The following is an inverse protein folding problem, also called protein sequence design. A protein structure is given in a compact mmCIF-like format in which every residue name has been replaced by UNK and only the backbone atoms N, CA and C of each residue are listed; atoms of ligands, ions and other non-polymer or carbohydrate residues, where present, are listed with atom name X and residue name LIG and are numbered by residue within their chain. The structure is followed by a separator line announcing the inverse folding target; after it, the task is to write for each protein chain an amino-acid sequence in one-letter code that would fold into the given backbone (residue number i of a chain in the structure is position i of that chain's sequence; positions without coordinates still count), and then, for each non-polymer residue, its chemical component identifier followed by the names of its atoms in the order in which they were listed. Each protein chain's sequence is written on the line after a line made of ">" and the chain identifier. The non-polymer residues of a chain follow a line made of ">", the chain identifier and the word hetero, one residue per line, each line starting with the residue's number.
data_IF_423909721724
#
_entry.id   IF_423909721724
#
_cell.length_a   1.000
_cell.length_b   1.000
_cell.length_c   1.000
_cell.angle_alpha   90.00
_cell.angle_beta   90.00
_cell.angle_gamma   90.00
#
_symmetry.space_group_name_H-M   'P 1'
#
loop_
_entity.id
_entity.type
_entity.pdbx_description
1 polymer ?
#
# COMPACT_ATOMS: atom_id res chain seq x y z
N UNK A 1 -13.52 9.62 -10.93
CA UNK A 1 -12.24 8.96 -11.06
C UNK A 1 -12.34 7.50 -9.97
N UNK A 2 -11.60 6.21 -11.09
CA UNK A 2 -11.76 5.33 -9.88
C UNK A 2 -10.45 4.95 -9.63
N UNK A 3 -10.75 4.47 -8.15
CA UNK A 3 -9.50 4.35 -7.21
C UNK A 3 -9.45 2.67 -6.67
N UNK A 4 -8.62 2.53 -7.12
CA UNK A 4 -8.44 1.03 -6.50
C UNK A 4 -7.30 0.44 -5.64
N UNK A 5 -7.84 -0.05 -4.65
CA UNK A 5 -7.00 -0.81 -3.41
C UNK A 5 -6.53 -1.75 -3.82
N UNK A 6 -5.23 -1.81 -3.84
CA UNK A 6 -5.16 -3.66 -4.07
C UNK A 6 -4.07 -4.24 -3.02
N UNK A 7 -4.20 -5.13 -2.24
CA UNK A 7 -3.71 -5.65 -1.01
C UNK A 7 -2.49 -6.19 -1.43
N UNK A 8 -0.88 -5.96 -1.86
CA UNK A 8 0.27 -6.72 -1.62
C UNK A 8 0.29 -8.28 -2.26
N UNK A 9 0.73 -9.11 -2.60
CA UNK A 9 0.24 -10.60 -3.29
C UNK A 9 1.25 -11.30 -1.89
N UNK A 10 1.09 -12.17 -2.11
CA UNK A 10 1.78 -13.06 -0.74
C UNK A 10 3.47 -12.77 -0.92
N UNK A 11 3.67 -12.15 0.61
CA UNK A 11 5.06 -12.01 0.93
C UNK A 11 5.67 -13.01 2.00
N UNK A 12 6.40 -13.36 2.33
CA UNK A 12 7.17 -14.63 3.45
C UNK A 12 6.92 -14.03 4.32
N UNK A 13 6.46 -12.85 5.15
CA UNK A 13 5.48 -13.09 6.43
C UNK A 13 4.03 -13.28 6.22
N UNK A 14 3.54 -13.70 5.42
CA UNK A 14 2.46 -14.24 5.29
C UNK A 14 2.22 -16.22 5.12
N UNK A 15 3.70 -16.48 4.64
CA UNK A 15 3.91 -17.93 4.45
C UNK A 15 3.92 -18.90 6.22
N UNK A 16 3.67 -19.94 6.20
CA UNK A 16 3.78 -21.31 7.61
C UNK A 16 5.10 -20.89 8.20
N UNK A 17 6.24 -20.52 8.01
CA UNK A 17 7.24 -19.86 8.91
C UNK A 17 7.63 -19.55 9.87
N UNK A 18 8.56 -20.14 11.05
CA UNK A 18 8.64 -19.21 12.38
C UNK A 18 9.44 -17.97 12.14
N UNK A 19 8.64 -17.09 13.03
CA UNK A 19 9.40 -16.41 12.85
C UNK A 19 8.93 -15.32 11.85
N UNK A 20 8.05 -15.04 11.05
CA UNK A 20 7.87 -15.10 9.54
C UNK A 20 7.31 -13.76 9.43
N UNK A 21 6.73 -12.92 10.78
CA UNK A 21 6.14 -11.61 11.13
C UNK A 21 7.42 -10.71 11.46
N UNK A 22 8.51 -10.89 12.01
CA UNK A 22 9.61 -10.37 12.49
C UNK A 22 10.35 -10.16 11.54
N UNK A 23 10.03 -10.60 10.13
CA UNK A 23 11.65 -10.31 9.04
C UNK A 23 11.14 -9.29 8.05
N UNK A 24 12.18 -8.74 8.41
CA UNK A 24 12.47 -6.69 7.90
C UNK A 24 12.22 -7.11 6.48
N UNK A 25 11.44 -6.02 5.87
CA UNK A 25 11.19 -5.92 4.20
C UNK A 25 10.58 -7.21 3.35
N UNK A 26 9.74 -8.13 3.46
CA UNK A 26 9.71 -9.17 3.23
C UNK A 26 9.56 -9.55 1.84
N UNK A 27 10.44 -9.61 1.06
CA UNK A 27 10.03 -9.71 -0.40
C UNK A 27 8.52 -10.99 -0.89
N UNK A 28 8.38 -10.67 -1.97
CA UNK A 28 7.18 -11.70 -2.09
C UNK A 28 8.12 -12.76 -2.31
N UNK A 29 6.71 -13.83 -2.10
CA UNK A 29 7.05 -15.23 -2.38
C UNK A 29 6.98 -15.34 -4.07
N UNK A 30 7.21 -16.81 -4.58
CA UNK A 30 7.05 -16.97 -5.70
C UNK A 30 5.20 -16.98 -6.50
N UNK A 31 4.67 -18.02 -5.28
CA UNK A 31 3.55 -17.57 -5.43
C UNK A 31 2.39 -16.02 -5.51
N UNK A 32 2.90 -15.54 -4.52
CA UNK A 32 2.93 -13.82 -4.51
C UNK A 32 3.17 -13.51 -5.85
N UNK A 33 3.86 -13.24 -6.81
CA UNK A 33 4.34 -12.95 -7.83
C UNK A 33 3.42 -13.36 -9.03
N UNK A 34 3.01 -14.85 -9.13
CA UNK A 34 2.16 -15.49 -9.53
C UNK A 34 0.67 -14.81 -9.25
N UNK A 35 -0.04 -14.60 -7.93
CA UNK A 35 -0.79 -14.07 -7.41
C UNK A 35 -0.88 -12.59 -8.45
N UNK A 36 -0.13 -11.41 -7.89
CA UNK A 36 -0.11 -10.58 -8.83
C UNK A 36 0.16 -10.37 -9.98
N UNK A 37 0.76 -10.99 -11.02
CA UNK A 37 0.82 -11.30 -12.67
C UNK A 37 -1.19 -11.54 -13.06
N UNK A 38 -1.69 -12.52 -12.61
CA UNK A 38 -3.13 -12.75 -12.36
C UNK A 38 -4.03 -11.46 -12.57
N UNK A 39 -3.58 -10.00 -11.76
CA UNK A 39 -3.96 -9.23 -11.84
C UNK A 39 -3.78 -8.16 -13.40
N UNK A 40 -3.12 -8.67 -13.71
CA UNK A 40 -2.77 -7.81 -15.34
C UNK A 40 -4.29 -8.63 -16.45
N UNK A 41 -4.59 -9.97 -15.85
CA UNK A 41 -5.58 -10.19 -16.97
C UNK A 41 -6.89 -9.79 -16.14
N UNK A 42 -7.09 -9.11 -15.02
CA UNK A 42 -8.06 -8.57 -14.94
C UNK A 42 -8.38 -7.33 -15.30
N UNK A 43 -7.25 -6.45 -14.60
CA UNK A 43 -7.64 -4.60 -14.85
C UNK A 43 -7.41 -4.38 -16.36
N UNK A 44 -6.49 -4.80 -17.59
CA UNK A 44 -5.76 -4.66 -18.66
C UNK A 44 -5.20 -2.94 -18.15
N UNK A 45 -3.91 -3.20 -17.87
CA UNK A 45 -3.05 -1.55 -16.93
C UNK A 45 -2.91 -0.68 -18.11
N UNK A 46 -2.71 0.28 -18.30
CA UNK A 46 -2.46 1.21 -18.95
C UNK A 46 -1.65 2.21 -18.74
N UNK A 47 -1.12 3.02 -19.49
CA UNK A 47 0.00 3.57 -19.29
C UNK A 47 -0.77 5.15 -18.91
N UNK A 48 -1.69 5.67 -18.67
CA UNK A 48 -2.32 6.66 -18.49
C UNK A 48 -2.55 6.55 -16.78
N UNK A 49 -3.24 5.31 -16.66
CA UNK A 49 -3.22 4.90 -15.15
C UNK A 49 -1.51 5.46 -13.89
N UNK A 50 -2.31 6.12 -12.95
CA UNK A 50 -1.40 5.97 -11.58
C UNK A 50 -0.96 5.01 -10.66
N UNK A 51 -0.18 4.89 -10.14
CA UNK A 51 0.12 3.94 -9.53
C UNK A 51 0.72 4.12 -8.23
N UNK A 52 0.78 4.44 -7.25
CA UNK A 52 0.95 4.44 -5.82
C UNK A 52 1.18 3.55 -5.10
N UNK A 53 2.27 3.13 -4.33
CA UNK A 53 3.00 1.98 -3.64
C UNK A 53 2.94 2.53 -2.11
N UNK A 54 2.68 1.80 -1.37
CA UNK A 54 3.37 1.48 0.15
C UNK A 54 4.39 1.79 -0.10
N UNK A 55 5.02 2.33 1.47
CA UNK A 55 6.83 1.73 0.97
C UNK A 55 7.30 0.68 1.61
N UNK A 56 6.93 -0.66 1.43
CA UNK A 56 6.81 -1.67 1.83
C UNK A 56 7.55 -2.19 0.26
N UNK A 57 8.72 -3.34 0.80
CA UNK A 57 9.21 -4.29 -0.38
C UNK A 57 8.16 -5.12 -1.48
N UNK A 58 7.67 -5.58 -0.86
CA UNK A 58 6.45 -6.41 -1.58
C UNK A 58 5.44 -5.46 -2.31
N UNK A 59 5.24 -4.14 -1.50
CA UNK A 59 4.03 -3.67 -2.16
C UNK A 59 5.04 -3.32 -3.38
N UNK A 60 6.36 -2.56 -3.10
CA UNK A 60 6.87 -1.72 -4.66
C UNK A 60 7.25 -2.79 -5.21
N UNK A 61 7.40 -4.12 -5.30
CA UNK A 61 7.50 -6.03 -5.90
C UNK A 61 6.46 -5.89 -7.06
N UNK A 62 5.10 -5.53 -5.77
CA UNK A 62 3.66 -5.82 -6.63
C UNK A 62 3.48 -4.74 -7.76
N UNK A 63 3.80 -3.72 -7.43
CA UNK A 63 3.42 -2.21 -8.26
C UNK A 63 4.45 -2.75 -9.38
N UNK A 64 5.83 -2.87 -9.37
CA UNK A 64 6.66 -3.17 -10.73
C UNK A 64 6.09 -4.72 -11.61
N UNK A 65 5.25 -5.54 -10.90
CA UNK A 65 4.80 -6.58 -11.36
C UNK A 65 3.46 -5.76 -12.57
N UNK A 66 2.30 -5.51 -11.58
CA UNK A 66 1.37 -4.47 -12.49
C UNK A 66 1.78 -3.75 -13.18
N UNK A 67 2.60 -3.06 -13.75
CA UNK A 67 3.01 -1.66 -14.14
C UNK A 67 4.08 -2.79 -15.19
N UNK A 68 4.90 -3.84 -15.50
CA UNK A 68 5.60 -4.34 -16.26
C UNK A 68 4.90 -4.82 -17.65
N UNK A 69 5.77 -3.85 -18.82
CA UNK A 69 5.85 -3.47 -20.19
C UNK A 69 4.60 -2.83 -20.20
N UNK A 70 4.86 -1.44 -19.42
CA UNK A 70 4.11 -0.20 -19.62
C UNK A 70 5.22 0.59 -19.51
N UNK A 71 5.80 1.14 -21.10
CA UNK A 71 7.01 2.08 -21.17
C UNK A 71 7.17 3.52 -20.28
N UNK A 72 6.06 3.96 -20.19
CA UNK A 72 6.44 5.17 -18.86
C UNK A 72 5.03 5.34 -17.40
N UNK A 73 5.02 3.79 -17.49
CA UNK A 73 3.99 4.14 -15.98
C UNK A 73 4.57 4.80 -14.79
N UNK A 74 3.44 5.84 -14.40
CA UNK A 74 3.42 6.91 -13.65
C UNK A 74 3.45 6.58 -12.18
N UNK A 75 4.42 5.89 -11.17
CA UNK A 75 4.51 5.55 -9.77
C UNK A 75 4.79 6.27 -8.93
N UNK A 76 4.23 6.39 -8.19
CA UNK A 76 4.32 6.78 -6.63
C UNK A 76 4.85 6.01 -5.48
N UNK A 77 5.41 6.64 -4.18
CA UNK A 77 5.76 5.77 -3.40
C UNK A 77 5.31 6.58 -2.34
N UNK A 78 4.47 6.33 -1.08
CA UNK A 78 4.52 7.24 -0.57
C UNK A 78 4.06 6.71 1.15
N UNK A 79 4.59 7.07 2.15
CA UNK A 79 3.79 6.60 3.61
C UNK A 79 2.59 6.65 4.03
N UNK A 80 1.85 7.54 3.64
CA UNK A 80 0.33 7.37 3.48
C UNK A 80 -0.25 6.67 2.95
N UNK A 81 -0.02 5.47 2.49
CA UNK A 81 -0.17 4.46 1.83
C UNK A 81 0.31 2.97 2.53
N UNK A 82 1.15 3.44 3.75
CA UNK A 82 2.31 2.57 4.40
C UNK A 82 1.11 1.26 5.27
N UNK A 83 1.86 0.42 5.64
CA UNK A 83 0.95 -0.38 6.67
C UNK A 83 -0.10 0.35 8.04
N UNK A 84 -0.96 -0.27 8.09
CA UNK A 84 -1.62 0.19 8.99
C UNK A 84 -3.09 -1.05 9.83
N UNK A 85 -2.66 -0.95 11.39
CA UNK A 85 -3.36 -1.92 11.98
C UNK A 85 -4.79 -1.21 11.91
N UNK A 86 -5.94 -2.58 11.74
CA UNK A 86 -7.18 -2.68 12.03
C UNK A 86 -7.74 -3.87 12.70
N UNK A 87 -8.72 -3.54 13.37
CA UNK A 87 -9.01 -2.29 14.11
C UNK A 87 -7.73 -1.70 15.04
N UNK A 88 -8.10 -0.51 15.05
CA UNK A 88 -6.49 -0.10 16.00
C UNK A 88 -6.62 -0.69 17.34
N UNK A 89 -5.82 -1.31 17.89
CA UNK A 89 -5.67 -1.06 19.56
C UNK A 89 -5.73 -0.49 20.05
N UNK A 90 -6.05 -0.45 21.39
CA UNK A 90 -5.92 0.49 22.82
C UNK A 90 -4.22 1.23 22.85
N UNK A 91 -3.03 0.09 22.83
CA UNK A 91 -1.78 0.35 22.56
C UNK A 91 -1.42 -0.45 21.76
N UNK A 92 -0.86 0.50 20.30
CA UNK A 92 -0.39 0.27 19.08
C UNK A 92 0.83 -0.43 18.86
N UNK A 93 1.65 0.31 19.83
CA UNK A 93 3.10 0.67 19.77
C UNK A 93 3.52 -1.30 20.32
N UNK A 94 2.67 -1.78 21.08
CA UNK A 94 2.95 -3.14 21.60
C UNK A 94 2.56 -3.85 20.60
N UNK A 95 1.79 -3.68 19.30
CA UNK A 95 1.74 -4.52 18.08
C UNK A 95 2.73 -4.33 17.06
N UNK A 96 2.99 -3.48 17.12
CA UNK A 96 4.41 -3.33 16.00
C UNK A 96 5.32 -4.40 15.38
N UNK A 97 5.08 -4.98 14.07
CA UNK A 97 5.84 -5.80 14.04
C UNK A 97 6.98 -5.66 12.94
N UNK A 98 7.91 -6.15 12.59
CA UNK A 98 8.93 -5.48 11.65
C UNK A 98 8.90 -5.82 10.39
N UNK A 99 7.84 -6.93 9.83
CA UNK A 99 6.98 -6.78 8.40
C UNK A 99 6.72 -5.84 8.14
N UNK A 100 6.31 -4.41 8.74
CA UNK A 100 5.74 -3.45 8.50
C UNK A 100 7.03 -2.33 8.57
N UNK A 101 7.52 -2.10 9.04
CA UNK A 101 8.62 -0.97 9.05
C UNK A 101 9.06 -1.03 7.70
N UNK A 102 9.11 -0.07 7.05
CA UNK A 102 9.44 0.93 5.93
C UNK A 102 10.75 0.65 5.01
N UNK A 103 10.81 0.21 3.61
CA UNK A 103 11.95 -0.31 2.94
C UNK A 103 12.85 1.43 3.19
N UNK A 104 13.77 1.55 3.49
CA UNK A 104 14.68 2.69 3.74
C UNK A 104 14.36 3.75 2.76
N UNK A 105 14.20 5.01 2.92
CA UNK A 105 14.16 5.77 1.89
C UNK A 105 15.31 6.29 0.57
N UNK A 106 16.39 6.27 1.49
CA UNK A 106 17.95 6.06 0.82
C UNK A 106 17.97 5.06 -0.27
N UNK A 107 17.33 3.86 -0.30
CA UNK A 107 17.42 2.81 -0.70
C UNK A 107 16.47 2.68 -1.77
N UNK A 108 15.21 3.10 -1.34
CA UNK A 108 13.86 3.63 -2.37
C UNK A 108 14.65 4.66 -3.36
N UNK A 109 14.93 5.37 -3.42
CA UNK A 109 15.51 6.41 -4.00
C UNK A 109 16.07 5.96 -5.02
N UNK A 110 17.45 5.18 -4.35
CA UNK A 110 18.40 5.05 -5.40
C UNK A 110 18.35 3.71 -6.39
N UNK A 111 17.57 2.72 -5.61
CA UNK A 111 17.21 1.39 -6.04
C UNK A 111 15.64 1.11 -7.01
N UNK A 112 14.74 2.13 -6.70
CA UNK A 112 13.74 2.39 -7.48
C UNK A 112 13.27 3.26 -8.08
N UNK A 113 14.43 3.90 -8.78
CA UNK A 113 14.02 5.28 -9.34
C UNK A 113 13.43 5.83 -9.94
N UNK A 114 12.38 4.78 -10.69
CA UNK A 114 11.44 4.98 -11.27
C UNK A 114 10.11 5.38 -10.64
N UNK A 115 10.10 5.28 -9.80
CA UNK A 115 9.48 6.23 -8.58
C UNK A 115 9.56 7.40 -7.99
N UNK A 116 8.41 8.29 -8.03
CA UNK A 116 8.12 9.58 -7.93
C UNK A 116 7.77 9.67 -6.34
N UNK A 117 8.80 10.13 -5.04
CA UNK A 117 8.72 10.14 -3.61
C UNK A 117 7.94 10.98 -3.32
N UNK A 118 6.63 10.71 -2.83
CA UNK A 118 6.03 11.66 -2.09
C UNK A 118 6.51 11.79 -0.56
N UNK A 119 6.25 13.21 0.20
CA UNK A 119 6.48 13.59 1.79
C UNK A 119 7.87 13.00 1.53
N UNK A 120 8.88 13.34 0.82
CA UNK A 120 10.40 13.38 0.77
C UNK A 120 10.66 14.20 2.09
N UNK A 121 10.21 15.64 2.40
CA UNK A 121 10.27 16.26 3.69
C UNK A 121 10.02 16.07 4.57
N UNK A 122 9.27 14.56 5.20
CA UNK A 122 9.08 14.35 6.22
C UNK A 122 9.42 13.38 7.17
N UNK A 123 10.08 13.71 7.16
CA UNK A 123 11.29 12.23 8.00
C UNK A 123 10.59 11.10 9.39
N UNK A 124 9.58 12.31 9.68
CA UNK A 124 8.81 11.80 10.97
C UNK A 124 8.11 10.81 10.16
N UNK A 125 7.05 10.71 8.99
CA UNK A 125 6.63 10.46 8.04
C UNK A 125 6.90 8.61 7.47
N UNK A 126 8.27 8.71 7.43
CA UNK A 126 8.94 8.03 6.37
C UNK A 126 9.42 6.83 7.61
N UNK A 127 9.64 7.29 8.73
CA UNK A 127 10.46 6.53 9.88
C UNK A 127 9.51 5.71 10.99
N UNK A 128 8.42 6.48 10.99
CA UNK A 128 7.30 6.00 11.61
C UNK A 128 6.02 5.57 11.04
N UNK A 129 5.70 5.91 9.54
CA UNK A 129 4.55 5.68 9.00
C UNK A 129 3.20 5.87 9.78
N UNK A 130 2.57 5.35 9.10
CA UNK A 130 0.83 5.85 9.91
C UNK A 130 0.17 4.11 10.80
N UNK A 131 1.58 3.59 11.10
CA UNK A 131 0.75 2.10 11.43
C UNK A 131 -0.02 2.28 12.99
N UNK A 132 0.42 2.86 13.55
CA UNK A 132 0.29 3.28 14.90
C UNK A 132 -0.69 4.96 15.25
N UNK A 133 -0.66 5.24 13.88
CA UNK A 133 -1.05 6.80 14.15
C UNK A 133 -3.04 6.35 15.00
N UNK A 134 -3.58 7.43 15.94
CA UNK A 134 -4.40 7.18 16.22
C UNK A 134 -5.43 7.42 15.13
N UNK A 135 -6.95 7.09 15.07
CA UNK A 135 -7.46 8.08 14.09
C UNK A 135 -7.94 9.33 13.77
N UNK A 136 -7.73 9.98 14.60
CA UNK A 136 -8.00 11.54 14.54
C UNK A 136 -6.23 12.00 13.97
N UNK A 137 -5.33 11.41 14.44
CA UNK A 137 -4.04 11.72 13.91
C UNK A 137 -3.98 11.36 12.41
N UNK A 138 -4.41 9.69 11.74
CA UNK A 138 -4.90 10.08 10.52
C UNK A 138 -5.27 10.32 9.44
N UNK A 139 -6.63 10.66 10.36
CA UNK A 139 -7.76 10.94 9.10
C UNK A 139 -7.43 12.49 8.45
N UNK A 140 -6.68 13.46 8.84
CA UNK A 140 -6.06 14.88 8.39
C UNK A 140 -5.39 14.23 7.00
N UNK A 141 -4.20 13.41 6.79
CA UNK A 141 -3.08 13.20 6.64
C UNK A 141 -3.87 11.99 5.27
N UNK A 142 -4.49 10.98 5.68
CA UNK A 142 -5.53 10.05 4.71
C UNK A 142 -6.22 11.15 3.59
N UNK A 143 -6.86 12.05 4.06
CA UNK A 143 -7.78 13.26 3.57
C UNK A 143 -6.77 14.14 2.38
N UNK A 144 -5.95 14.58 3.04
CA UNK A 144 -4.72 15.22 2.17
C UNK A 144 -4.22 14.22 0.79
N UNK A 145 -4.05 13.01 1.42
CA UNK A 145 -3.74 12.31 0.10
C UNK A 145 -4.76 12.34 -0.62
N UNK A 146 -6.06 12.22 -0.58
CA UNK A 146 -7.52 11.73 -1.28
C UNK A 146 -7.66 12.97 -2.27
N UNK A 147 -7.44 14.20 -1.37
CA UNK A 147 -7.74 15.11 -2.47
C UNK A 147 -6.13 15.89 -3.64
N UNK A 148 -5.34 15.49 -2.79
CA UNK A 148 -3.47 14.95 -3.98
C UNK A 148 -4.07 14.22 -5.57
N UNK A 149 -4.95 12.89 -5.17
CA UNK A 149 -5.13 12.13 -5.90
C UNK A 149 -6.33 12.78 -6.59
N UNK A 150 -7.65 13.36 -6.53
CA UNK A 150 -8.33 13.87 -6.96
C UNK A 150 -7.83 14.84 -8.02
N UNK A 151 -6.81 15.54 -7.86
CA UNK A 151 -5.79 16.82 -8.63
C UNK A 151 -4.96 16.02 -9.64
N UNK A 152 -4.48 14.91 -9.91
CA UNK A 152 -4.19 14.51 -10.53
C UNK A 152 -4.93 14.02 -12.20
N UNK A 153 -6.10 14.10 -11.76
CA UNK A 153 -7.20 14.28 -13.56
C UNK A 153 -7.11 12.78 -13.44
N UNK A 154 -6.52 11.54 -13.20
CA UNK A 154 -6.46 10.36 -13.57
C UNK A 154 -7.65 10.05 -13.53
N UNK A 155 -8.14 8.99 -14.78
CA UNK A 155 -8.91 8.26 -14.91
C UNK A 155 -9.04 7.48 -13.78
N UNK A 156 -8.29 6.23 -13.72
CA UNK A 156 -7.73 5.60 -12.54
C UNK A 156 -6.59 5.49 -11.64
N UNK A 157 -6.55 5.15 -10.37
CA UNK A 157 -5.79 5.40 -9.50
C UNK A 157 -5.18 3.78 -8.80
N UNK A 158 -4.57 3.25 -9.17
CA UNK A 158 -4.03 2.14 -8.39
C UNK A 158 -3.36 2.67 -6.84
N UNK A 159 -3.57 1.68 -5.69
CA UNK A 159 -2.96 2.06 -4.79
C UNK A 159 -3.14 0.41 -3.98
N UNK A 160 -1.53 0.57 -4.02
CA UNK A 160 -0.99 -0.93 -3.83
C UNK A 160 -0.65 -0.86 -2.19
N UNK A 161 -1.07 -1.66 -1.51
CA UNK A 161 -1.20 -1.49 0.46
C UNK A 161 -1.67 -2.33 0.93
N UNK A 162 -2.22 -2.78 1.99
CA UNK A 162 -2.03 -3.71 2.92
C UNK A 162 -4.23 -3.97 3.50
N UNK A 163 -4.24 -4.42 3.92
CA UNK A 163 -5.18 -4.89 4.66
C UNK A 163 -5.68 -3.80 5.21
N UNK A 164 -5.16 -3.18 6.58
CA UNK A 164 -5.39 -2.09 7.39
C UNK A 164 -5.49 -1.12 6.66
N UNK A 165 -4.96 -0.96 6.26
CA UNK A 165 -4.71 0.27 4.99
C UNK A 165 -5.66 0.70 4.24
N UNK A 166 -6.30 -0.27 3.55
CA UNK A 166 -7.50 -0.63 2.51
C UNK A 166 -8.48 0.13 3.98
N UNK A 167 -8.97 -1.06 4.76
CA UNK A 167 -9.54 -0.63 5.31
C UNK A 167 -9.94 0.31 6.09
N UNK A 168 -9.22 1.07 6.76
CA UNK A 168 -8.76 2.63 7.27
C UNK A 168 -9.30 3.70 6.09
N UNK A 169 -9.15 3.18 4.94
CA UNK A 169 -9.19 4.80 3.93
C UNK A 169 -10.70 3.74 3.71
N UNK A 170 -11.33 3.32 3.12
CA UNK A 170 -12.77 2.91 3.26
C UNK A 170 -13.32 3.42 4.34
N UNK A 171 -13.42 3.24 5.57
CA UNK A 171 -13.65 3.82 6.95
C UNK A 171 -13.70 5.57 6.85
N UNK A 172 -12.29 5.89 5.82
CA UNK A 172 -12.20 7.28 6.04
C UNK A 172 -13.24 8.28 4.89
N UNK A 173 -13.64 6.90 3.68
CA UNK A 173 -14.49 7.68 2.78
C UNK A 173 -15.71 7.71 3.06
N UNK A 174 -16.43 6.94 4.24
CA UNK A 174 -17.55 6.26 4.35
C UNK A 174 -17.83 5.18 4.50
N UNK A 175 -17.60 4.19 4.50
CA UNK A 175 -18.04 3.08 4.59
C UNK A 175 -17.57 2.85 6.16
N UNK A 176 -19.25 1.91 7.00
CA UNK A 176 -19.11 1.80 8.13
C UNK A 176 -19.14 0.19 8.23
N UNK A 177 -18.91 -0.16 9.45
CA UNK A 177 -19.38 -1.58 9.89
C UNK A 177 -18.17 -2.97 9.21
N UNK A 178 -16.81 -2.18 8.92
CA UNK A 178 -15.94 -2.78 8.53
C UNK A 178 -15.33 -4.01 9.62
N UNK A 179 -14.93 -4.83 9.43
CA UNK A 179 -14.18 -5.88 10.51
C UNK A 179 -12.89 -6.77 9.25
N UNK A 180 -12.29 -7.40 10.36
CA UNK A 180 -10.94 -8.11 9.91
C UNK A 180 -12.03 -9.48 8.68
N UNK A 181 -13.03 -9.17 8.78
CA UNK A 181 -13.73 -10.61 7.53
C UNK A 181 -13.90 -9.72 6.17
N UNK A 182 -13.49 -8.33 6.10
CA UNK A 182 -13.56 -7.65 4.86
C UNK A 182 -12.28 -7.30 4.67
N UNK A 183 -11.31 -7.66 5.39
CA UNK A 183 -10.10 -8.21 5.01
C UNK A 183 -9.74 -9.10 3.00
N UNK A 184 -9.09 -7.97 2.34
CA UNK A 184 -9.20 -8.94 0.36
C UNK A 184 -8.19 -9.83 0.62
N UNK A 185 -7.91 -10.35 1.29
CA UNK A 185 -6.89 -11.49 1.00
C UNK A 185 -5.49 -10.86 -0.26
N UNK A 186 -4.47 -12.03 -0.06
CA UNK A 186 -3.11 -11.53 -1.19
C UNK A 186 -3.58 -11.24 -2.82
N UNK A 187 -3.11 -10.31 -3.28
CA UNK A 187 -3.67 -9.62 -4.67
C UNK A 187 -5.42 -9.37 -4.54
N UNK A 188 -6.40 -9.54 -3.70
CA UNK A 188 -7.25 -8.85 -3.77
C UNK A 188 -7.51 -7.54 -3.79
N UNK A 189 -8.84 -6.83 -4.23
CA UNK A 189 -8.80 -5.48 -4.52
C UNK A 189 -10.05 -5.34 -4.63
N UNK A 190 -10.07 -3.67 -3.98
CA UNK A 190 -11.35 -2.69 -3.93
C UNK A 190 -11.23 -1.97 -4.58
N UNK A 191 -12.28 -1.03 -5.28
CA UNK A 191 -12.48 -0.10 -6.22
C UNK A 191 -13.73 0.81 -5.45
N UNK A 192 -13.36 2.03 -5.45
CA UNK A 192 -14.03 2.92 -4.58
C UNK A 192 -14.42 3.65 -5.69
N UNK A 193 -15.47 4.40 -6.16
CA UNK A 193 -15.51 5.68 -7.11
C UNK A 193 -15.35 7.22 -6.48
N UNK A 194 -14.97 8.08 -6.99
CA UNK A 194 -14.99 9.24 -6.04
C UNK A 194 -14.68 10.58 -7.08
#
# INVERSE_FOLDING_TARGET
>A
MDIIFIRHGQGLHNTDIPDRLNTVNPHLTEKGREQVAKLRSEFSFHQEDVFISSPTLRTIETTNIVTCGLNSAKKYVTPLVGPRMFPMPSNPEAFVLKCDIHYPLDLIVTEHSDFDVLEKDHPELWNSGINTLSESAFAPLGLRLMRWIQGLCAKRVFIITHDGTVTNYRCLLGEDGLTRSDFLGEAGWYKVKI
#
